data_IF_156378195694
#
_entry.id   IF_156378195694
#
_cell.length_a   1.000
_cell.length_b   1.000
_cell.length_c   1.000
_cell.angle_alpha   90.00
_cell.angle_beta   90.00
_cell.angle_gamma   90.00
#
_symmetry.space_group_name_H-M   'P 1'
#
loop_
_entity.id
_entity.type
_entity.pdbx_description
1 polymer ?
#
# COMPACT_ATOMS: atom_id res chain seq x y z
N UNK A 1 -37.50 26.55 16.49
CA UNK A 1 -37.56 25.53 15.01
C UNK A 1 -35.89 25.68 14.99
N UNK A 2 -35.57 24.47 16.01
CA UNK A 2 -33.86 24.12 15.86
C UNK A 2 -33.50 23.25 14.67
N UNK A 3 -32.95 24.00 13.95
CA UNK A 3 -32.11 23.13 12.41
C UNK A 3 -31.43 22.41 13.02
N UNK A 4 -31.32 20.83 13.39
CA UNK A 4 -30.46 20.16 13.40
C UNK A 4 -29.78 19.35 11.91
N UNK A 5 -28.34 20.38 11.75
CA UNK A 5 -27.93 19.99 11.13
C UNK A 5 -26.97 18.60 11.48
N UNK A 6 -27.65 17.75 11.16
CA UNK A 6 -26.47 16.13 11.28
C UNK A 6 -25.13 16.06 10.11
N UNK A 7 -24.49 16.67 11.05
CA UNK A 7 -22.88 16.11 10.23
C UNK A 7 -23.02 14.71 9.99
N UNK A 8 -23.24 14.45 8.96
CA UNK A 8 -22.84 13.02 8.23
C UNK A 8 -21.10 12.77 8.59
N UNK A 9 -20.59 12.45 9.52
CA UNK A 9 -19.42 12.30 9.84
C UNK A 9 -18.56 11.73 9.04
N UNK A 10 -17.68 12.21 7.86
CA UNK A 10 -17.08 11.03 7.03
C UNK A 10 -17.20 9.52 7.64
N UNK A 11 -17.35 8.93 6.87
CA UNK A 11 -17.15 7.32 6.29
C UNK A 11 -15.81 6.93 6.57
N UNK A 12 -14.89 7.04 7.41
CA UNK A 12 -14.04 7.04 7.17
C UNK A 12 -13.28 5.69 7.22
N UNK A 13 -13.43 5.04 5.89
CA UNK A 13 -12.86 3.74 5.97
C UNK A 13 -11.81 3.30 6.66
N UNK A 14 -11.54 2.58 7.92
CA UNK A 14 -10.37 2.47 8.66
C UNK A 14 -9.83 1.13 8.07
N UNK A 15 -10.49 0.33 7.45
CA UNK A 15 -10.17 -0.88 6.67
C UNK A 15 -9.76 -0.44 5.71
N UNK A 16 -9.74 0.52 4.82
CA UNK A 16 -9.08 0.93 3.59
C UNK A 16 -7.47 1.43 3.63
N UNK A 17 -7.50 2.66 5.01
CA UNK A 17 -6.64 3.08 5.73
C UNK A 17 -5.71 2.21 5.81
N UNK A 18 -6.05 1.29 6.88
CA UNK A 18 -5.10 -0.10 7.16
C UNK A 18 -4.70 -0.55 6.15
N UNK A 19 -5.24 -1.11 4.97
CA UNK A 19 -4.70 -1.62 3.89
C UNK A 19 -3.82 -1.03 3.34
N UNK A 20 -4.05 0.47 2.91
CA UNK A 20 -3.33 1.50 2.30
C UNK A 20 -1.53 0.97 3.08
N UNK A 21 -1.89 1.83 4.61
CA UNK A 21 -0.68 1.27 5.73
C UNK A 21 0.26 0.13 5.81
N UNK A 22 -0.72 -1.12 5.35
CA UNK A 22 -0.01 -2.36 5.62
C UNK A 22 0.61 -2.48 4.06
N UNK A 23 -0.07 -2.23 2.71
CA UNK A 23 1.04 -2.17 1.64
C UNK A 23 2.62 -0.69 1.73
N UNK A 24 2.14 -0.01 2.39
CA UNK A 24 3.02 0.59 2.32
C UNK A 24 4.43 0.14 3.21
N UNK A 25 3.88 -0.32 4.21
CA UNK A 25 4.96 -1.10 5.39
C UNK A 25 5.60 -2.22 4.86
N UNK A 26 4.67 -2.82 3.42
CA UNK A 26 5.57 -3.84 3.43
C UNK A 26 6.32 -3.29 2.27
N UNK A 27 6.26 -2.59 1.54
CA UNK A 27 7.33 -1.96 0.41
C UNK A 27 8.15 -1.01 0.93
N UNK A 28 8.13 -0.09 1.79
CA UNK A 28 9.09 0.29 2.89
C UNK A 28 10.14 -1.28 3.64
N UNK A 29 9.75 -2.34 4.13
CA UNK A 29 10.36 -2.84 4.38
C UNK A 29 11.42 -3.78 3.45
N UNK A 30 10.94 -4.19 2.39
CA UNK A 30 10.92 -4.34 1.29
C UNK A 30 12.29 -3.78 0.63
N UNK A 31 12.00 -2.44 0.76
CA UNK A 31 13.49 -1.65 -0.03
C UNK A 31 14.07 -1.53 0.96
N UNK A 32 13.87 -1.54 2.78
CA UNK A 32 15.16 -1.74 3.33
C UNK A 32 15.67 -2.39 3.73
N UNK A 33 15.41 -3.77 3.28
CA UNK A 33 16.07 -5.23 3.59
C UNK A 33 16.41 -5.73 2.53
N UNK A 34 16.28 -5.34 0.79
CA UNK A 34 16.78 -5.83 -0.54
C UNK A 34 17.38 -4.80 -0.91
N UNK A 35 18.59 -5.29 -1.48
CA UNK A 35 19.17 -4.17 -2.36
C UNK A 35 17.89 -3.79 -4.29
N UNK A 36 17.49 -3.77 -3.73
CA UNK A 36 16.49 -3.15 -4.37
C UNK A 36 16.08 -1.75 -4.53
N UNK A 37 15.62 -1.00 -5.49
CA UNK A 37 15.27 0.58 -5.08
C UNK A 37 13.94 0.08 -6.02
N UNK A 38 13.11 1.83 -5.53
CA UNK A 38 11.51 1.70 -6.21
C UNK A 38 11.34 0.90 -7.46
N UNK A 39 12.54 1.30 -8.19
CA UNK A 39 12.54 1.20 -9.60
C UNK A 39 12.01 -0.20 -9.87
N UNK A 40 13.50 -1.05 -9.61
CA UNK A 40 13.42 -2.36 -9.38
C UNK A 40 12.48 -3.51 -8.61
N UNK A 41 11.47 -2.93 -7.83
CA UNK A 41 10.57 -3.15 -7.09
C UNK A 41 8.85 -3.05 -7.67
N UNK A 42 9.03 -1.68 -8.45
CA UNK A 42 8.02 -2.06 -9.73
C UNK A 42 7.87 -2.68 -10.83
N UNK A 43 9.13 -3.18 -11.30
CA UNK A 43 9.76 -3.67 -12.91
C UNK A 43 9.23 -5.41 -12.11
N UNK A 44 9.41 -5.56 -11.00
CA UNK A 44 9.11 -6.74 -10.18
C UNK A 44 7.63 -7.23 -10.04
N UNK A 45 6.81 -6.11 -9.53
CA UNK A 45 5.88 -6.43 -9.56
C UNK A 45 4.60 -6.06 -10.98
N UNK A 46 5.06 -5.67 -11.66
CA UNK A 46 4.90 -5.94 -13.40
C UNK A 46 3.96 -3.75 -13.48
N UNK A 47 4.44 -2.95 -12.21
CA UNK A 47 3.54 -1.64 -12.25
C UNK A 47 4.27 -0.61 -12.54
N UNK A 48 3.82 0.36 -12.88
CA UNK A 48 4.33 1.57 -13.07
C UNK A 48 5.08 2.26 -11.78
N UNK A 49 6.10 3.02 -11.95
CA UNK A 49 7.10 3.20 -10.52
C UNK A 49 6.01 4.38 -9.99
N UNK A 50 5.23 4.98 -10.75
CA UNK A 50 4.26 6.22 -10.47
C UNK A 50 3.80 5.65 -9.59
N UNK A 51 3.08 4.26 -9.80
CA UNK A 51 2.04 3.68 -8.72
C UNK A 51 2.49 3.46 -7.64
N UNK A 52 3.85 2.44 -7.94
CA UNK A 52 4.30 2.11 -5.99
C UNK A 52 4.46 3.42 -5.76
N UNK A 53 4.99 4.45 -6.07
CA UNK A 53 4.91 6.20 -5.36
C UNK A 53 3.87 6.31 -4.24
N UNK A 54 2.93 5.96 -4.91
CA UNK A 54 1.51 6.43 -4.98
C UNK A 54 0.93 5.72 -3.90
N UNK A 55 1.22 4.45 -3.84
CA UNK A 55 1.09 3.43 -3.01
C UNK A 55 2.26 3.24 -1.26
N UNK A 56 2.87 3.59 -1.81
CA UNK A 56 4.31 4.40 -0.85
C UNK A 56 3.88 5.38 0.02
N UNK A 57 3.39 6.02 -0.85
CA UNK A 57 2.51 8.01 -0.66
C UNK A 57 1.54 7.65 0.64
N UNK A 58 0.79 6.64 0.47
CA UNK A 58 -0.55 5.96 1.17
C UNK A 58 -1.67 7.03 0.53
N UNK A 59 -1.39 6.98 -1.00
CA UNK A 59 -2.71 8.09 -2.00
C UNK A 59 -3.49 6.62 -2.59
N UNK A 60 -2.23 5.74 -3.23
CA UNK A 60 -3.03 4.79 -3.45
C UNK A 60 -2.80 3.51 -2.68
N UNK A 61 -3.78 2.85 -3.57
CA UNK A 61 -3.18 0.96 -3.03
C UNK A 61 -3.28 -0.07 -4.49
N UNK A 62 -2.65 -0.81 -4.36
CA UNK A 62 -2.38 -2.38 -5.28
C UNK A 62 -3.52 -2.93 -5.34
N UNK A 63 -3.91 -3.27 -6.41
CA UNK A 63 -5.00 -4.66 -6.74
C UNK A 63 -4.72 -5.77 -6.38
N UNK A 64 -5.80 -6.75 -6.18
CA UNK A 64 -5.05 -8.26 -5.27
C UNK A 64 -4.37 -8.86 -5.88
N UNK A 65 -3.83 -9.34 -7.30
CA UNK A 65 -3.12 -9.84 -7.42
C UNK A 65 -1.68 -9.09 -7.25
N UNK A 66 -1.54 -8.06 -7.76
CA UNK A 66 0.04 -7.30 -7.75
C UNK A 66 0.17 -6.97 -5.88
N UNK A 67 -0.83 -7.12 -5.24
CA UNK A 67 -0.73 -7.00 -3.74
C UNK A 67 -0.63 -8.83 -3.23
N UNK A 68 -0.58 -9.74 -3.43
CA UNK A 68 -0.28 -11.44 -3.56
C UNK A 68 0.96 -10.91 -3.90
N UNK A 69 1.47 -10.55 -5.11
CA UNK A 69 3.39 -10.77 -5.49
C UNK A 69 4.20 -10.07 -4.41
N UNK A 70 3.27 -8.92 -4.04
CA UNK A 70 4.26 -8.20 -3.07
C UNK A 70 4.21 -8.78 -1.93
N UNK A 71 3.18 -9.06 -1.32
CA UNK A 71 3.38 -10.91 0.00
C UNK A 71 4.06 -11.71 -0.15
N UNK A 72 3.99 -12.38 -1.45
CA UNK A 72 5.21 -13.36 -1.99
C UNK A 72 6.03 -13.13 -2.01
N UNK A 73 6.88 -11.82 -2.14
CA UNK A 73 8.23 -11.13 -2.41
C UNK A 73 8.69 -10.95 -0.18
N UNK A 74 7.28 -10.36 0.41
CA UNK A 74 7.87 -10.33 1.70
C UNK A 74 8.37 -11.33 2.61
N UNK A 75 7.87 -12.99 2.21
CA UNK A 75 7.77 -14.02 2.33
C UNK A 75 8.80 -14.42 2.66
N UNK A 76 9.23 -14.50 1.08
CA UNK A 76 10.46 -14.95 0.44
C UNK A 76 12.49 -14.35 1.12
N UNK A 77 11.65 -12.81 1.32
CA UNK A 77 12.58 -12.12 2.11
C UNK A 77 13.09 -12.21 3.70
N UNK A 78 12.02 -13.04 4.64
CA UNK A 78 11.54 -12.83 5.94
C UNK A 78 12.04 -14.42 6.01
N UNK A 79 12.22 -15.60 5.00
CA UNK A 79 12.11 -17.20 5.53
C UNK A 79 12.97 -17.41 4.82
N UNK A 80 14.81 -16.43 4.42
CA UNK A 80 15.77 -16.56 3.98
C UNK A 80 16.71 -16.94 5.31
#
# INVERSE_FOLDING_TARGET
MECFIEVAEPEIDVKFQLKKATQKYLIDYILSYSEWDSKSLADVLEICPFLLRQVRSGHEYLDKDTFMKLKEYFIILISG
#
